data_IF_086975338713
#
_entry.id   IF_086975338713
#
_cell.length_a   1.000
_cell.length_b   1.000
_cell.length_c   1.000
_cell.angle_alpha   90.00
_cell.angle_beta   90.00
_cell.angle_gamma   90.00
#
_symmetry.space_group_name_H-M   'P 1'
#
loop_
_entity.id
_entity.type
_entity.pdbx_description
1 polymer ?
#
# COMPACT_ATOMS: atom_id res chain seq x y z
N UNK A 1 -0.33 23.39 53.88
CA UNK A 1 -1.03 22.32 52.98
C UNK A 1 0.14 21.05 52.28
N UNK A 2 0.45 20.45 53.45
CA UNK A 2 1.48 19.23 53.11
C UNK A 2 0.80 18.27 54.08
N UNK A 3 -0.61 17.89 54.14
CA UNK A 3 -1.89 16.86 54.19
C UNK A 3 -2.27 16.31 52.86
N UNK A 4 -2.01 16.77 51.77
CA UNK A 4 -3.10 16.41 50.19
C UNK A 4 -2.10 15.51 49.59
N UNK A 5 -0.79 15.55 49.57
CA UNK A 5 0.22 14.26 49.00
C UNK A 5 0.36 13.03 49.56
N UNK A 6 -0.27 12.75 50.87
CA UNK A 6 0.37 11.70 50.99
C UNK A 6 -0.94 10.49 50.51
N UNK A 7 -2.38 11.23 50.19
CA UNK A 7 -3.02 10.05 49.85
C UNK A 7 -3.22 9.88 48.74
N UNK A 8 -2.44 10.71 47.30
CA UNK A 8 -2.46 10.34 46.39
C UNK A 8 -1.74 8.67 46.36
N UNK A 9 -1.10 8.92 47.19
CA UNK A 9 0.12 7.19 46.45
C UNK A 9 -0.29 6.28 47.40
N UNK A 10 -1.28 5.89 47.79
CA UNK A 10 -2.00 4.67 48.31
C UNK A 10 -3.07 4.15 47.23
N UNK A 11 -3.04 4.96 46.18
CA UNK A 11 -4.56 4.34 45.25
C UNK A 11 -3.85 3.61 44.23
N UNK A 12 -2.69 3.85 43.82
CA UNK A 12 -2.13 3.04 42.36
C UNK A 12 -1.90 1.83 42.69
N UNK A 13 -1.39 1.08 43.52
CA UNK A 13 -1.10 -0.02 43.83
C UNK A 13 -2.45 -1.11 43.57
N UNK A 14 -3.37 -0.82 43.82
CA UNK A 14 -4.83 -1.73 43.69
C UNK A 14 -4.89 -2.09 42.16
N UNK A 15 -4.48 -2.12 40.90
CA UNK A 15 -4.55 -2.36 39.82
C UNK A 15 -3.68 -3.28 39.16
N UNK A 16 -2.97 -4.05 39.39
CA UNK A 16 -2.22 -4.73 38.79
C UNK A 16 -2.96 -5.86 39.29
N UNK A 17 -4.19 -6.58 39.72
CA UNK A 17 -4.90 -7.87 40.12
C UNK A 17 -6.14 -8.07 39.26
N UNK A 18 -5.76 -7.67 37.74
CA UNK A 18 -6.71 -8.45 36.68
C UNK A 18 -6.44 -9.62 36.05
N UNK A 19 -6.39 -11.14 36.72
CA UNK A 19 -6.55 -11.72 36.10
C UNK A 19 -7.14 -11.88 34.58
N UNK A 20 -6.94 -12.50 33.72
CA UNK A 20 -7.35 -13.19 32.18
C UNK A 20 -6.55 -14.21 32.12
N UNK A 21 -7.43 -15.44 32.80
CA UNK A 21 -7.26 -16.85 32.55
C UNK A 21 -6.63 -17.64 30.85
N UNK A 22 -6.15 -18.73 31.19
CA UNK A 22 -5.79 -20.00 30.49
C UNK A 22 -6.30 -19.81 29.08
N UNK A 23 -6.10 -19.36 28.29
CA UNK A 23 -6.53 -20.35 26.51
C UNK A 23 -4.98 -21.19 25.96
N UNK A 24 -5.06 -22.60 26.56
CA UNK A 24 -4.17 -23.28 26.07
C UNK A 24 -5.22 -24.12 24.92
N UNK A 25 -4.99 -23.25 23.56
CA UNK A 25 -4.98 -24.49 22.00
C UNK A 25 -3.55 -25.03 21.89
N UNK A 26 -4.11 -26.18 22.20
CA UNK A 26 -2.86 -27.14 21.05
C UNK A 26 -3.63 -27.02 19.92
N UNK A 27 -2.52 -26.88 18.70
CA UNK A 27 -2.78 -27.88 17.32
C UNK A 27 -2.09 -29.04 17.16
N UNK A 28 -2.94 -30.23 17.21
CA UNK A 28 -2.75 -31.61 16.28
C UNK A 28 -2.26 -31.25 15.32
N UNK A 29 -0.91 -31.84 14.97
CA UNK A 29 -0.63 -32.94 14.14
C UNK A 29 -0.70 -32.76 12.65
N UNK A 30 0.14 -32.54 12.24
CA UNK A 30 0.89 -32.93 10.63
C UNK A 30 0.56 -33.26 9.60
N UNK A 31 0.32 -32.27 8.68
CA UNK A 31 1.50 -33.25 7.62
C UNK A 31 2.44 -32.50 6.55
N UNK A 32 3.59 -33.60 6.37
CA UNK A 32 4.50 -32.67 6.14
C UNK A 32 4.56 -32.59 4.49
N UNK A 33 4.65 -31.70 3.94
CA UNK A 33 5.68 -31.33 2.34
C UNK A 33 5.19 -29.65 2.48
N UNK A 34 6.16 -28.67 1.72
CA UNK A 34 7.56 -28.92 1.72
C UNK A 34 8.32 -27.83 2.01
N UNK A 35 9.28 -27.73 2.66
CA UNK A 35 10.46 -26.62 3.63
C UNK A 35 10.83 -26.35 2.01
N UNK A 36 10.15 -25.18 1.27
CA UNK A 36 10.76 -23.82 0.57
C UNK A 36 11.08 -22.89 1.54
N UNK A 37 12.16 -22.53 1.77
CA UNK A 37 13.08 -21.75 2.61
C UNK A 37 12.36 -20.37 1.60
N UNK A 38 11.62 -19.83 2.30
CA UNK A 38 10.65 -18.87 1.87
C UNK A 38 11.51 -18.06 2.88
N UNK A 39 12.42 -16.87 2.95
CA UNK A 39 12.79 -15.57 3.61
C UNK A 39 11.41 -14.86 3.69
N UNK A 40 10.32 -14.74 4.57
CA UNK A 40 9.76 -14.65 4.78
C UNK A 40 9.69 -12.67 4.80
N UNK A 41 10.67 -12.33 5.10
CA UNK A 41 10.90 -10.70 4.95
C UNK A 41 10.99 -10.15 3.53
N UNK A 42 11.04 -10.60 2.30
CA UNK A 42 11.35 -10.07 0.75
C UNK A 42 9.86 -10.24 -0.22
N UNK A 43 8.69 -10.51 0.90
CA UNK A 43 7.71 -10.49 -0.63
C UNK A 43 6.57 -9.42 0.08
N UNK A 44 5.97 -8.38 -0.61
CA UNK A 44 4.87 -7.93 0.05
C UNK A 44 3.56 -7.53 -0.71
N UNK A 45 2.68 -8.52 -0.10
CA UNK A 45 1.58 -8.43 -1.17
C UNK A 45 0.07 -7.10 -0.61
N UNK A 46 -0.49 -6.49 -1.20
CA UNK A 46 -1.74 -5.55 -0.65
C UNK A 46 -2.34 -4.62 -1.49
N UNK A 47 -3.17 -4.08 -1.51
CA UNK A 47 -4.06 -3.30 -2.05
C UNK A 47 -3.69 -1.58 -1.70
N UNK A 48 -3.85 -0.31 -2.74
CA UNK A 48 -3.82 1.12 -2.60
C UNK A 48 -5.43 1.11 -3.28
N UNK A 49 -6.15 1.65 -2.33
CA UNK A 49 -7.54 2.48 -2.73
C UNK A 49 -7.48 3.60 -3.34
N UNK A 50 -7.96 3.62 -4.07
CA UNK A 50 -8.08 4.04 -5.04
C UNK A 50 -9.62 5.16 -4.29
N UNK A 51 -9.90 6.75 -4.09
CA UNK A 51 -10.86 6.87 -3.59
C UNK A 51 -10.82 8.62 -3.38
N UNK A 52 -11.58 9.24 -4.51
CA UNK A 52 -11.49 10.58 -4.47
C UNK A 52 -11.55 11.53 -5.86
N UNK A 53 -11.54 12.91 -5.68
CA UNK A 53 -12.05 13.70 -6.96
C UNK A 53 -10.54 13.95 -7.22
N UNK A 54 -10.79 14.47 -8.59
CA UNK A 54 -9.41 14.74 -8.97
C UNK A 54 -9.71 16.04 -10.33
N UNK A 55 -8.98 16.89 -10.27
CA UNK A 55 -9.26 17.80 -11.33
C UNK A 55 -9.18 17.21 -12.43
N UNK A 56 -9.78 17.79 -13.06
CA UNK A 56 -10.36 17.51 -14.98
C UNK A 56 -9.62 18.09 -15.71
N UNK A 57 -8.26 18.18 -16.20
CA UNK A 57 -7.50 19.08 -16.69
C UNK A 57 -8.26 19.63 -18.27
N UNK A 58 -8.95 18.70 -18.88
CA UNK A 58 -9.94 18.70 -19.90
C UNK A 58 -11.23 19.82 -20.20
N UNK A 59 -11.28 20.07 -18.98
CA UNK A 59 -12.47 21.22 -18.93
C UNK A 59 -12.24 22.47 -17.88
N UNK A 60 -12.73 23.51 -18.69
CA UNK A 60 -12.50 24.84 -18.02
C UNK A 60 -12.99 25.11 -16.37
N UNK A 61 -12.32 25.68 -15.46
CA UNK A 61 -12.82 26.10 -14.49
C UNK A 61 -13.34 24.77 -13.30
N UNK A 62 -12.41 24.46 -12.56
CA UNK A 62 -12.80 23.22 -11.25
C UNK A 62 -13.48 22.22 -11.45
N UNK A 63 -13.89 21.91 -12.79
CA UNK A 63 -14.18 20.20 -12.66
C UNK A 63 -13.74 19.32 -12.20
N UNK A 64 -13.90 18.60 -11.51
CA UNK A 64 -13.63 17.39 -11.05
C UNK A 64 -14.23 16.12 -11.24
N UNK A 65 -12.98 14.93 -11.36
CA UNK A 65 -13.35 13.62 -11.94
C UNK A 65 -13.22 12.99 -10.49
N UNK A 66 -14.45 11.97 -10.24
CA UNK A 66 -14.32 10.96 -8.60
C UNK A 66 -13.47 9.43 -9.23
N UNK A 67 -13.00 9.54 -8.87
CA UNK A 67 -11.90 8.21 -9.08
C UNK A 67 -12.37 7.18 -7.64
N UNK A 68 -12.73 6.04 -8.49
CA UNK A 68 -13.13 4.75 -7.59
C UNK A 68 -12.04 3.67 -8.20
N UNK A 69 -11.93 2.37 -7.12
CA UNK A 69 -11.05 1.84 -7.26
C UNK A 69 -9.71 1.32 -6.58
N UNK A 70 -9.22 0.23 -6.89
CA UNK A 70 -8.12 -0.25 -6.23
C UNK A 70 -6.41 -0.14 -7.31
N UNK A 71 -5.54 -0.22 -6.46
CA UNK A 71 -3.81 -1.09 -7.32
C UNK A 71 -3.51 -1.83 -6.05
N UNK A 72 -3.91 -2.88 -6.89
CA UNK A 72 -3.26 -4.66 -6.96
C UNK A 72 -1.62 -4.23 -6.72
N UNK A 73 -1.20 -4.70 -5.38
CA UNK A 73 0.58 -4.60 -5.72
C UNK A 73 1.23 -5.90 -5.03
N UNK A 74 2.30 -6.09 -6.04
CA UNK A 74 2.89 -7.55 -5.58
C UNK A 74 5.07 -6.90 -5.14
N UNK A 75 5.05 -6.69 -4.54
CA UNK A 75 6.36 -6.08 -4.58
C UNK A 75 7.87 -7.77 -3.72
N UNK A 76 8.39 -7.33 -4.65
CA UNK A 76 9.95 -8.19 -4.53
C UNK A 76 11.59 -7.72 -3.86
N UNK A 77 11.90 -8.33 -3.17
CA UNK A 77 13.38 -8.18 -3.39
C UNK A 77 14.19 -9.28 -3.83
N UNK A 78 14.33 -8.89 -4.89
CA UNK A 78 15.31 -9.78 -5.97
C UNK A 78 17.31 -9.27 -5.56
N UNK A 79 18.03 -10.38 -4.72
CA UNK A 79 19.23 -10.73 -5.00
C UNK A 79 19.75 -10.99 -5.99
N UNK A 80 21.14 -10.60 -6.72
CA UNK A 80 21.61 -10.59 -8.12
C UNK A 80 22.54 -11.66 -7.76
N UNK A 81 23.31 -11.69 -6.24
CA UNK A 81 23.95 -13.05 -5.59
C UNK A 81 23.52 -13.42 -4.63
N UNK A 82 22.88 -14.40 -4.83
CA UNK A 82 22.32 -15.02 -3.00
C UNK A 82 23.84 -16.31 -2.72
N UNK A 83 24.75 -16.14 -3.08
CA UNK A 83 25.90 -16.32 -2.27
C UNK A 83 26.98 -15.46 -1.82
N UNK A 84 26.72 -14.33 -2.52
CA UNK A 84 28.39 -13.16 -1.59
C UNK A 84 27.41 -12.34 -0.62
N UNK A 85 28.05 -11.66 0.17
CA UNK A 85 27.45 -10.37 0.63
C UNK A 85 27.79 -8.98 0.71
N UNK A 86 28.57 -8.99 -0.65
CA UNK A 86 27.59 -7.86 -1.37
C UNK A 86 26.52 -7.30 -1.77
N UNK A 87 25.58 -7.30 -0.81
CA UNK A 87 24.42 -7.14 -0.74
C UNK A 87 23.55 -6.35 -2.48
N UNK A 88 23.84 -6.92 -3.48
CA UNK A 88 23.31 -5.84 -4.94
C UNK A 88 21.99 -6.51 -5.15
N UNK A 89 21.17 -5.87 -4.63
CA UNK A 89 19.59 -6.39 -5.12
C UNK A 89 18.84 -4.94 -5.86
N UNK A 90 17.46 -4.91 -6.22
CA UNK A 90 16.29 -4.43 -6.80
C UNK A 90 15.27 -4.76 -6.84
N UNK A 91 14.15 -3.97 -6.39
CA UNK A 91 12.80 -4.10 -6.07
C UNK A 91 12.15 -4.64 -7.29
N UNK A 92 11.69 -6.01 -7.18
CA UNK A 92 10.69 -5.80 -8.34
C UNK A 92 9.48 -5.88 -7.82
N UNK A 93 8.44 -4.69 -8.41
CA UNK A 93 7.23 -3.87 -8.19
C UNK A 93 5.98 -4.35 -9.45
N UNK A 94 5.26 -5.18 -9.15
CA UNK A 94 3.78 -5.47 -9.82
C UNK A 94 2.92 -4.69 -9.45
N UNK A 95 2.10 -3.69 -10.62
CA UNK A 95 0.81 -3.36 -10.18
C UNK A 95 0.01 -3.80 -10.99
N UNK A 96 -1.55 -4.32 -10.60
CA UNK A 96 -2.41 -4.31 -11.13
C UNK A 96 -3.66 -2.89 -10.85
N UNK A 97 -3.88 -2.14 -11.58
CA UNK A 97 -5.09 -1.22 -11.35
C UNK A 97 -6.36 -1.80 -12.18
N UNK A 98 -7.24 -1.63 -11.25
CA UNK A 98 -8.67 -1.31 -12.00
C UNK A 98 -9.33 -0.42 -11.14
N UNK A 99 -9.75 0.58 -11.83
CA UNK A 99 -10.37 1.93 -11.05
C UNK A 99 -11.72 2.30 -12.60
N UNK A 100 -12.14 3.14 -11.95
CA UNK A 100 -12.89 3.70 -13.00
C UNK A 100 -12.96 5.77 -12.50
N UNK A 101 -13.10 6.14 -13.30
CA UNK A 101 -13.56 7.80 -13.09
C UNK A 101 -14.89 7.72 -13.77
N UNK A 102 -15.62 8.86 -12.77
CA UNK A 102 -17.13 9.39 -13.07
C UNK A 102 -17.26 10.74 -13.08
N UNK A 103 -18.36 11.22 -14.05
CA UNK A 103 -17.94 12.57 -13.78
C UNK A 103 -19.42 12.77 -13.03
N UNK A 104 -19.43 13.27 -11.82
CA UNK A 104 -20.13 13.59 -10.90
C UNK A 104 -21.38 14.94 -11.34
N UNK A 105 -21.08 15.67 -12.89
CA UNK A 105 -21.72 16.26 -13.44
C UNK A 105 -22.54 16.06 -14.25
N UNK A 106 -22.41 14.57 -15.06
CA UNK A 106 -23.05 13.66 -15.88
C UNK A 106 -23.37 12.45 -15.25
N UNK A 107 -24.21 12.03 -14.32
CA UNK A 107 -24.37 10.77 -13.84
C UNK A 107 -25.02 9.63 -14.17
N UNK A 108 -25.09 9.99 -16.17
CA UNK A 108 -25.84 9.12 -16.95
C UNK A 108 -24.35 8.50 -17.44
N UNK A 109 -23.46 9.20 -17.81
CA UNK A 109 -22.33 8.85 -18.63
C UNK A 109 -21.54 7.55 -18.06
N UNK A 110 -21.31 6.71 -18.49
CA UNK A 110 -21.00 5.62 -18.72
C UNK A 110 -19.64 5.65 -18.14
N UNK A 111 -19.08 4.89 -16.56
CA UNK A 111 -17.82 5.35 -16.59
C UNK A 111 -16.43 5.43 -17.25
N UNK A 112 -15.39 6.14 -17.28
CA UNK A 112 -14.58 5.79 -18.15
C UNK A 112 -13.40 4.77 -17.19
N UNK A 113 -12.81 3.63 -18.11
CA UNK A 113 -12.01 2.54 -17.34
C UNK A 113 -10.77 2.90 -17.70
N UNK A 114 -10.35 2.26 -16.16
CA UNK A 114 -8.68 2.14 -15.61
C UNK A 114 -8.63 0.87 -15.81
N UNK A 115 -7.86 0.36 -16.88
CA UNK A 115 -7.49 -1.11 -16.45
C UNK A 115 -6.08 -1.63 -17.17
N UNK A 116 -5.03 -1.40 -16.45
CA UNK A 116 -3.67 -1.96 -16.65
C UNK A 116 -2.83 -2.95 -15.74
N UNK A 117 -1.73 -3.57 -16.22
CA UNK A 117 -0.61 -4.51 -15.23
C UNK A 117 0.81 -3.54 -15.42
N UNK A 118 1.28 -3.27 -15.09
CA UNK A 118 2.73 -3.02 -14.76
C UNK A 118 4.16 -3.67 -14.00
N UNK A 119 4.78 -3.85 -14.50
CA UNK A 119 5.93 -4.16 -13.78
C UNK A 119 7.20 -3.66 -14.34
N UNK A 120 7.93 -2.89 -12.60
CA UNK A 120 9.05 -2.06 -12.10
C UNK A 120 10.30 -3.12 -11.71
N UNK A 121 11.30 -2.53 -12.24
CA UNK A 121 12.57 -2.82 -11.09
C UNK A 121 13.17 -1.89 -10.84
N UNK A 122 13.29 -1.93 -9.82
CA UNK A 122 13.75 -0.56 -9.17
C UNK A 122 15.24 -0.93 -8.03
N UNK A 123 16.02 0.16 -8.68
CA UNK A 123 17.13 -0.16 -7.84
C UNK A 123 17.24 0.83 -6.36
N UNK A 124 16.88 0.58 -5.24
CA UNK A 124 16.64 0.83 -4.32
C UNK A 124 18.05 0.84 -3.37
N UNK A 125 18.10 1.75 -2.67
CA UNK A 125 19.13 2.08 -1.42
C UNK A 125 18.46 1.23 -0.37
N UNK A 126 19.53 0.96 0.62
CA UNK A 126 18.59 0.54 2.24
C UNK A 126 18.06 1.72 2.34
N UNK A 127 18.58 2.79 2.64
CA UNK A 127 18.29 4.12 3.36
C UNK A 127 17.59 5.06 2.75
N UNK A 128 17.67 4.58 1.22
CA UNK A 128 17.29 5.49 0.43
C UNK A 128 15.58 5.50 -0.04
N UNK A 129 14.81 6.57 -0.20
CA UNK A 129 13.39 6.49 -0.25
C UNK A 129 13.56 6.84 -1.81
N UNK A 130 12.76 5.78 -2.68
CA UNK A 130 12.59 6.11 -4.71
C UNK A 130 11.01 6.34 -4.90
N UNK A 131 11.14 7.24 -5.55
CA UNK A 131 9.91 7.96 -6.27
C UNK A 131 9.39 6.76 -7.62
N UNK A 132 8.28 6.90 -8.04
CA UNK A 132 8.21 6.16 -9.21
C UNK A 132 6.71 6.50 -9.12
N UNK A 133 6.87 7.04 -10.92
CA UNK A 133 5.64 7.45 -11.43
C UNK A 133 5.11 6.68 -12.28
N UNK A 134 3.82 6.24 -12.35
CA UNK A 134 3.18 5.06 -13.45
C UNK A 134 2.41 6.31 -14.22
N UNK A 135 1.67 5.98 -15.29
CA UNK A 135 1.21 6.30 -16.27
C UNK A 135 -0.30 4.94 -16.42
N UNK A 136 -1.23 5.21 -16.34
CA UNK A 136 -2.70 4.43 -16.69
C UNK A 136 -3.13 5.11 -17.28
N UNK A 137 -3.74 4.91 -18.77
CA UNK A 137 -4.31 5.04 -19.57
C UNK A 137 -5.66 4.87 -19.29
N UNK A 138 -6.86 6.23 -19.41
CA UNK A 138 -8.11 6.37 -19.02
C UNK A 138 -8.81 5.68 -20.44
N UNK A 139 -9.80 4.62 -20.51
CA UNK A 139 -9.88 4.48 -21.72
C UNK A 139 -11.76 4.56 -22.38
N UNK A 140 -11.78 4.82 -23.25
CA UNK A 140 -13.25 5.14 -23.34
C UNK A 140 -13.08 6.58 -23.38
N UNK A 141 -11.68 8.00 -23.73
CA UNK A 141 -12.02 9.26 -23.64
C UNK A 141 -11.12 9.35 -25.02
N UNK A 142 -11.85 10.06 -26.05
CA UNK A 142 -11.06 10.55 -27.13
C UNK A 142 -9.52 11.51 -26.82
N UNK A 143 -9.49 12.12 -26.11
CA UNK A 143 -8.70 12.68 -25.73
C UNK A 143 -7.44 11.92 -25.08
N UNK A 144 -7.22 10.71 -24.89
CA UNK A 144 -6.04 10.31 -24.98
C UNK A 144 -5.66 10.44 -23.10
N UNK A 145 -5.96 10.50 -22.27
CA UNK A 145 -6.07 10.91 -20.62
C UNK A 145 -5.19 9.97 -20.29
N UNK A 146 -4.40 10.39 -19.39
CA UNK A 146 -3.89 9.33 -18.21
C UNK A 146 -4.22 9.49 -16.66
N UNK A 147 -4.46 8.60 -15.77
CA UNK A 147 -4.35 8.97 -14.51
C UNK A 147 -2.85 8.78 -14.10
N UNK A 148 -1.83 9.57 -13.64
CA UNK A 148 -1.05 9.33 -13.30
C UNK A 148 -0.78 9.26 -11.94
N UNK A 149 0.07 8.36 -11.38
CA UNK A 149 0.23 7.87 -9.66
C UNK A 149 1.69 8.46 -9.64
N UNK A 150 1.81 8.78 -8.17
CA UNK A 150 3.03 8.84 -7.75
C UNK A 150 3.31 8.19 -6.69
N UNK A 151 4.07 6.94 -6.55
CA UNK A 151 4.24 6.44 -5.53
C UNK A 151 5.93 6.22 -4.90
N UNK A 152 5.71 5.94 -3.79
CA UNK A 152 7.09 5.75 -2.82
C UNK A 152 7.14 4.17 -2.30
N UNK A 153 8.50 3.90 -2.89
CA UNK A 153 8.93 2.59 -2.69
C UNK A 153 10.12 2.68 -2.09
N UNK A 154 10.34 1.64 -0.85
CA UNK A 154 11.45 1.16 -0.34
C UNK A 154 11.83 -0.32 -0.18
N UNK A 155 12.38 -0.88 0.32
CA UNK A 155 12.89 -2.42 0.91
C UNK A 155 11.48 -2.67 1.74
N UNK A 156 10.67 -2.05 2.30
CA UNK A 156 9.79 -2.48 2.86
C UNK A 156 8.21 -2.23 3.36
N UNK A 157 8.20 -1.19 2.01
CA UNK A 157 6.83 -0.53 1.59
C UNK A 157 6.49 -0.12 0.50
N UNK A 158 5.33 -0.10 -0.48
CA UNK A 158 4.78 0.63 -1.38
C UNK A 158 3.47 1.63 -0.72
N UNK A 159 4.20 3.00 -1.11
CA UNK A 159 2.85 3.76 -0.61
C UNK A 159 2.74 4.56 -1.80
N UNK A 160 1.29 5.34 -2.08
CA UNK A 160 0.99 6.23 -3.01
C UNK A 160 0.99 7.33 -2.19
N UNK A 161 1.83 8.09 -2.78
CA UNK A 161 2.37 9.63 -2.30
C UNK A 161 1.35 10.50 -3.22
N UNK A 162 0.82 10.09 -4.38
CA UNK A 162 -0.10 11.04 -5.21
C UNK A 162 -0.80 10.83 -6.57
N UNK A 163 -1.28 11.65 -7.02
CA UNK A 163 -2.57 11.08 -7.89
C UNK A 163 -2.85 12.26 -8.58
N UNK A 164 -2.84 12.25 -10.16
CA UNK A 164 -3.70 13.25 -11.04
C UNK A 164 -4.26 12.78 -12.12
N UNK A 165 -4.94 13.86 -13.30
CA UNK A 165 -4.88 13.72 -14.71
C UNK A 165 -4.25 14.25 -15.03
#
# INVERSE_FOLDING_TARGET
MKKFLLTLVSLFFLFTIGCQENSLIEPLTSEVAEKENFQEDTYLHGFIKLDGMLADPSRPFNCCLEIRGEIEYEHRIIYLDPDQPSSQYYVSLNLAIEAELLDPYSPTTTPWVINEISTDKIDVQPEQVQSLIKYFRVQGRDDTMFLVCKFIVTTDYVTLDGMWL
#
